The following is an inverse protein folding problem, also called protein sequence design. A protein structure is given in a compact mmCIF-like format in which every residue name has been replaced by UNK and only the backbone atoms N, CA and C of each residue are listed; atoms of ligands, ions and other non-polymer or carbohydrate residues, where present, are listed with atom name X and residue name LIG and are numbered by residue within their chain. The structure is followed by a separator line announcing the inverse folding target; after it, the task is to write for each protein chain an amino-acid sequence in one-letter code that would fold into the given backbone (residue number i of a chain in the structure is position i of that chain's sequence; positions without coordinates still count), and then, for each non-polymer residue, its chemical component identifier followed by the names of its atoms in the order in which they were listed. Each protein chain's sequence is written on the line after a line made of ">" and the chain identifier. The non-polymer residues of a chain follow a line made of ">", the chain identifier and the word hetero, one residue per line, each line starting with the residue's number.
data_IF_115563276426
#
_entry.id   IF_115563276426
#
_cell.length_a   1.000
_cell.length_b   1.000
_cell.length_c   1.000
_cell.angle_alpha   90.00
_cell.angle_beta   90.00
_cell.angle_gamma   90.00
#
_symmetry.space_group_name_H-M   'P 1'
#
loop_
_entity.id
_entity.type
_entity.pdbx_description
1 polymer ?
#
# COMPACT_ATOMS: atom_id res chain seq x y z
N UNK A 1 -79.58 60.55 -18.49
CA UNK A 1 -78.85 60.47 -19.83
C UNK A 1 -77.35 61.09 -19.14
N UNK A 2 -76.18 60.32 -19.62
CA UNK A 2 -75.55 60.13 -20.00
C UNK A 2 -74.83 58.08 -19.81
N UNK A 3 -74.42 57.92 -20.77
CA UNK A 3 -73.71 56.54 -20.50
C UNK A 3 -72.15 57.09 -21.29
N UNK A 4 -70.98 56.22 -20.59
CA UNK A 4 -69.35 56.03 -21.35
C UNK A 4 -68.80 56.19 -20.17
N UNK A 5 -68.09 54.61 -19.66
CA UNK A 5 -67.25 53.60 -20.76
C UNK A 5 -65.70 54.35 -21.22
N UNK A 6 -65.30 53.88 -20.64
CA UNK A 6 -63.59 53.90 -20.88
C UNK A 6 -62.63 52.91 -19.60
N UNK A 7 -62.11 51.60 -19.57
CA UNK A 7 -61.27 51.84 -21.00
C UNK A 7 -59.77 51.00 -19.97
N UNK A 8 -59.92 49.55 -19.86
CA UNK A 8 -58.41 49.73 -19.37
C UNK A 8 -57.36 49.92 -20.50
N UNK A 9 -55.92 49.95 -19.62
CA UNK A 9 -54.82 49.81 -20.37
C UNK A 9 -53.89 48.23 -20.06
N UNK A 10 -53.83 47.53 -20.83
CA UNK A 10 -52.54 46.49 -20.70
C UNK A 10 -51.62 47.29 -20.70
N UNK A 11 -50.30 46.09 -19.72
CA UNK A 11 -49.13 46.26 -19.80
C UNK A 11 -48.19 46.88 -20.53
N UNK A 12 -47.55 47.18 -20.02
CA UNK A 12 -46.33 48.27 -20.88
C UNK A 12 -45.06 47.64 -20.62
N UNK A 13 -44.32 46.74 -21.18
CA UNK A 13 -43.04 45.95 -21.00
C UNK A 13 -41.84 46.48 -21.17
N UNK A 14 -41.45 47.28 -19.86
CA UNK A 14 -40.23 47.50 -19.62
C UNK A 14 -38.74 46.90 -19.70
N UNK A 15 -38.66 45.73 -20.72
CA UNK A 15 -38.00 45.13 -20.66
C UNK A 15 -36.84 44.56 -21.23
N UNK A 16 -36.73 46.10 -22.47
CA UNK A 16 -35.89 45.84 -23.67
C UNK A 16 -34.24 46.25 -23.23
N UNK A 17 -34.17 47.36 -22.45
CA UNK A 17 -32.97 47.81 -22.33
C UNK A 17 -31.83 47.44 -21.50
N UNK A 18 -32.56 46.61 -19.97
CA UNK A 18 -31.96 45.98 -19.03
C UNK A 18 -31.48 44.41 -19.48
N UNK A 19 -32.21 43.98 -20.67
CA UNK A 19 -32.04 42.91 -21.47
C UNK A 19 -30.99 42.84 -22.03
N UNK A 20 -30.54 44.08 -22.43
CA UNK A 20 -29.67 44.42 -23.61
C UNK A 20 -27.99 44.80 -23.09
N UNK A 21 -28.23 45.29 -21.79
CA UNK A 21 -26.85 45.63 -21.16
C UNK A 21 -26.80 44.29 -20.24
N UNK A 22 -27.49 43.48 -19.74
CA UNK A 22 -27.55 42.03 -19.64
C UNK A 22 -26.61 41.22 -20.27
N UNK A 23 -27.23 41.34 -21.53
CA UNK A 23 -26.47 40.65 -22.99
C UNK A 23 -25.18 41.05 -22.89
N UNK A 24 -24.65 42.65 -23.21
CA UNK A 24 -23.75 42.84 -23.24
C UNK A 24 -22.68 42.56 -22.31
N UNK A 25 -23.08 42.42 -20.72
CA UNK A 25 -22.03 42.14 -19.51
C UNK A 25 -22.25 40.58 -19.81
N UNK A 26 -23.08 39.74 -20.42
CA UNK A 26 -22.68 38.22 -20.62
C UNK A 26 -21.57 38.06 -21.62
N UNK A 27 -21.32 38.96 -23.11
CA UNK A 27 -20.79 39.02 -23.63
C UNK A 27 -19.32 38.75 -23.38
N UNK A 28 -19.26 40.50 -22.71
CA UNK A 28 -18.20 40.88 -22.00
C UNK A 28 -17.42 39.78 -21.34
N UNK A 29 -18.57 39.07 -20.08
CA UNK A 29 -17.58 38.41 -19.01
C UNK A 29 -17.13 36.65 -20.10
N UNK A 30 -17.84 36.65 -21.09
CA UNK A 30 -17.60 35.54 -22.11
C UNK A 30 -16.23 35.87 -22.95
N UNK A 31 -16.40 37.00 -23.23
CA UNK A 31 -14.54 37.22 -24.09
C UNK A 31 -13.63 37.27 -22.84
N UNK A 32 -13.47 37.74 -21.93
CA UNK A 32 -12.67 38.11 -21.13
C UNK A 32 -12.48 36.26 -20.18
N UNK A 33 -13.40 35.49 -20.21
CA UNK A 33 -13.09 34.19 -20.13
C UNK A 33 -12.35 33.68 -20.66
N UNK A 34 -12.87 33.83 -21.92
CA UNK A 34 -11.86 33.47 -23.33
C UNK A 34 -10.18 33.90 -23.75
N UNK A 35 -10.43 34.92 -22.83
CA UNK A 35 -8.46 35.83 -23.34
C UNK A 35 -8.50 34.65 -22.29
N UNK A 36 -9.03 35.00 -21.00
CA UNK A 36 -8.37 33.99 -19.64
C UNK A 36 -7.70 32.49 -19.53
N UNK A 37 -8.80 31.97 -20.28
CA UNK A 37 -8.03 30.43 -20.60
C UNK A 37 -7.18 30.34 -21.46
N UNK A 38 -7.22 31.19 -22.61
CA UNK A 38 -6.23 30.77 -23.63
C UNK A 38 -4.69 31.32 -23.18
N UNK A 39 -5.06 32.20 -22.34
CA UNK A 39 -3.60 32.79 -21.53
C UNK A 39 -3.23 32.03 -20.76
N UNK A 40 -3.54 31.49 -19.84
CA UNK A 40 -4.06 30.06 -18.92
C UNK A 40 -2.49 28.74 -19.92
N UNK A 41 -3.42 28.19 -20.69
CA UNK A 41 -3.56 27.24 -22.29
C UNK A 41 -1.90 27.72 -22.53
N UNK A 42 -1.72 28.88 -22.77
CA UNK A 42 -0.14 29.68 -23.34
C UNK A 42 0.92 29.52 -22.00
N UNK A 43 0.79 29.48 -21.08
CA UNK A 43 1.73 29.63 -19.86
C UNK A 43 1.99 28.43 -19.24
N UNK A 44 0.76 27.64 -19.68
CA UNK A 44 1.13 25.88 -19.31
C UNK A 44 2.00 25.17 -20.28
N UNK A 45 1.71 25.39 -21.44
CA UNK A 45 2.39 24.68 -22.95
C UNK A 45 4.33 25.42 -22.49
N UNK A 46 4.27 26.64 -22.31
CA UNK A 46 5.58 27.28 -22.10
C UNK A 46 6.29 26.58 -21.29
N UNK A 47 5.14 25.79 -19.92
CA UNK A 47 6.21 25.39 -18.80
C UNK A 47 6.26 24.06 -19.24
N UNK A 48 5.27 23.59 -19.83
CA UNK A 48 6.16 22.22 -20.44
C UNK A 48 7.40 22.00 -21.21
N UNK A 49 7.51 23.21 -22.42
CA UNK A 49 8.54 23.48 -23.05
C UNK A 49 9.98 23.58 -22.30
N UNK A 50 9.64 24.05 -21.44
CA UNK A 50 10.82 24.20 -20.33
C UNK A 50 11.62 23.45 -19.59
N UNK A 51 10.32 22.35 -19.38
CA UNK A 51 10.90 21.14 -18.17
C UNK A 51 11.45 20.26 -19.44
N UNK A 52 10.64 20.45 -20.90
CA UNK A 52 11.46 19.24 -21.88
C UNK A 52 12.75 19.55 -22.09
N UNK A 53 13.31 21.33 -22.26
CA UNK A 53 14.43 21.42 -22.66
C UNK A 53 15.25 21.54 -21.26
N UNK A 54 14.91 21.29 -20.01
CA UNK A 54 15.52 21.27 -19.37
C UNK A 54 16.14 19.65 -19.24
N UNK A 55 15.03 19.02 -19.40
CA UNK A 55 15.65 17.21 -19.31
C UNK A 55 16.77 16.72 -20.49
N UNK A 56 16.23 17.96 -21.57
CA UNK A 56 17.40 17.59 -22.81
C UNK A 56 18.96 18.38 -22.24
N UNK A 57 19.31 19.28 -21.71
CA UNK A 57 20.38 20.00 -21.12
C UNK A 57 20.57 19.43 -20.12
N UNK A 58 19.59 18.43 -19.10
CA UNK A 58 20.14 17.57 -18.39
C UNK A 58 20.68 16.16 -19.18
N UNK A 59 20.84 15.75 -20.43
CA UNK A 59 20.94 14.70 -20.96
C UNK A 59 19.98 13.16 -20.94
N UNK A 60 19.00 13.75 -21.03
CA UNK A 60 17.81 12.92 -20.75
C UNK A 60 17.17 13.36 -21.82
N UNK A 61 16.60 12.60 -22.49
CA UNK A 61 14.86 12.86 -23.65
C UNK A 61 13.76 12.40 -22.73
N UNK A 62 12.55 13.65 -23.01
CA UNK A 62 11.45 13.46 -22.63
C UNK A 62 10.74 13.25 -24.34
N UNK A 63 9.81 12.41 -24.24
CA UNK A 63 9.05 12.74 -25.52
C UNK A 63 7.56 12.49 -25.31
N UNK A 64 6.36 13.52 -25.74
CA UNK A 64 5.48 13.68 -25.31
C UNK A 64 4.45 13.52 -26.75
N UNK A 65 4.21 12.04 -27.28
CA UNK A 65 3.81 11.97 -28.69
C UNK A 65 2.23 12.65 -28.61
N UNK A 66 1.83 13.01 -30.00
CA UNK A 66 1.03 13.97 -30.32
C UNK A 66 0.48 15.27 -29.24
N UNK A 67 0.84 15.61 -28.71
CA UNK A 67 0.90 16.31 -27.51
C UNK A 67 -0.77 17.60 -27.95
N UNK A 68 -1.35 17.07 -26.84
CA UNK A 68 -2.53 18.05 -27.18
C UNK A 68 -3.04 18.94 -25.65
N UNK A 69 -3.16 20.26 -25.69
CA UNK A 69 -4.24 21.02 -24.79
C UNK A 69 -5.69 21.36 -25.30
N UNK A 70 -6.09 20.62 -24.48
CA UNK A 70 -7.70 21.02 -24.43
C UNK A 70 -8.71 21.15 -23.17
N UNK A 71 -9.67 21.26 -23.05
CA UNK A 71 -10.86 21.50 -22.20
C UNK A 71 -11.87 23.03 -21.95
N UNK A 72 -11.72 23.64 -22.80
CA UNK A 72 -12.47 24.86 -22.65
C UNK A 72 -13.59 24.47 -22.30
N UNK A 73 -14.36 25.62 -21.81
CA UNK A 73 -14.27 26.50 -21.12
C UNK A 73 -13.51 26.62 -19.54
N UNK A 74 -13.68 24.90 -18.68
CA UNK A 74 -13.82 25.04 -17.77
C UNK A 74 -12.57 24.30 -17.22
N UNK A 75 -12.30 23.37 -17.79
CA UNK A 75 -10.88 22.43 -17.39
C UNK A 75 -9.94 22.89 -18.58
N UNK A 76 -8.57 22.69 -18.17
CA UNK A 76 -7.62 22.24 -19.10
C UNK A 76 -6.78 20.93 -19.18
N UNK A 77 -7.21 20.28 -19.80
CA UNK A 77 -6.42 19.03 -20.12
C UNK A 77 -4.81 19.04 -21.16
N UNK A 78 -3.96 18.17 -20.82
CA UNK A 78 -2.63 17.92 -21.76
C UNK A 78 -2.81 16.20 -21.92
N UNK A 79 -2.92 16.31 -22.83
CA UNK A 79 -2.78 14.58 -23.46
C UNK A 79 -1.20 14.45 -24.02
N UNK A 80 -1.35 13.14 -23.27
CA UNK A 80 0.63 12.31 -24.20
C UNK A 80 0.31 11.12 -25.13
N UNK A 81 0.53 10.85 -25.73
CA UNK A 81 0.23 9.29 -26.67
C UNK A 81 1.01 9.25 -27.68
N UNK A 82 2.40 8.43 -27.51
CA UNK A 82 2.83 7.95 -26.17
C UNK A 82 3.71 8.44 -24.96
N UNK A 83 4.07 8.52 -24.30
CA UNK A 83 4.75 9.72 -23.37
C UNK A 83 6.33 8.42 -23.20
N UNK A 84 7.28 8.95 -23.78
CA UNK A 84 8.69 8.25 -23.10
C UNK A 84 9.53 9.02 -22.78
N UNK A 85 10.52 8.58 -22.18
CA UNK A 85 11.32 8.84 -21.23
C UNK A 85 12.98 8.17 -21.77
N UNK A 86 14.14 9.20 -21.93
CA UNK A 86 15.32 8.02 -21.52
C UNK A 86 16.43 8.90 -20.90
N UNK A 87 17.03 8.29 -20.16
CA UNK A 87 19.08 8.86 -19.71
C UNK A 87 19.51 7.82 -20.11
N UNK A 88 20.21 7.88 -21.05
CA UNK A 88 21.63 7.24 -21.81
C UNK A 88 22.43 7.03 -20.13
N UNK A 89 22.87 8.11 -19.69
CA UNK A 89 23.66 8.03 -19.24
C UNK A 89 23.92 6.72 -17.47
N UNK A 90 22.55 6.32 -17.50
CA UNK A 90 21.81 5.77 -16.65
C UNK A 90 21.49 4.47 -16.89
N UNK A 91 21.40 4.41 -18.24
CA UNK A 91 21.07 3.13 -18.96
C UNK A 91 19.39 2.93 -19.01
N UNK A 92 19.08 4.21 -18.51
CA UNK A 92 17.62 3.59 -18.14
C UNK A 92 16.49 4.53 -18.91
N UNK A 93 15.02 3.82 -19.11
CA UNK A 93 14.19 4.00 -19.83
C UNK A 93 12.81 4.06 -19.36
N UNK A 94 11.62 5.07 -19.73
CA UNK A 94 10.53 4.76 -19.41
C UNK A 94 9.62 4.98 -20.60
N UNK A 95 9.23 3.83 -21.01
CA UNK A 95 7.28 3.95 -21.58
C UNK A 95 6.23 3.96 -21.31
N UNK A 96 5.33 4.74 -22.09
CA UNK A 96 3.88 4.84 -21.11
C UNK A 96 3.10 4.83 -22.81
N UNK A 97 1.67 4.28 -22.56
CA UNK A 97 1.07 3.76 -23.65
C UNK A 97 0.21 5.60 -23.57
N UNK A 98 0.08 6.05 -22.69
CA UNK A 98 -0.14 7.75 -22.65
C UNK A 98 -0.71 7.90 -21.51
N UNK A 99 -0.31 9.42 -21.55
CA UNK A 99 -1.26 9.82 -20.51
C UNK A 99 -2.10 11.27 -20.46
N UNK A 100 -3.00 11.59 -19.84
CA UNK A 100 -3.82 12.53 -19.75
C UNK A 100 -4.15 13.21 -18.08
N UNK A 101 -3.73 14.79 -18.02
CA UNK A 101 -3.81 15.29 -16.83
C UNK A 101 -4.69 16.72 -17.03
N UNK A 102 -5.60 16.62 -15.76
CA UNK A 102 -6.93 17.39 -16.19
C UNK A 102 -6.68 18.33 -14.79
N UNK A 103 -6.53 20.29 -15.08
CA UNK A 103 -6.97 20.98 -14.41
C UNK A 103 -8.00 21.48 -14.15
N UNK A 104 -9.35 22.01 -13.43
CA UNK A 104 -10.17 22.67 -13.04
C UNK A 104 -9.51 24.28 -12.91
N UNK A 105 -10.47 24.81 -13.78
CA UNK A 105 -9.68 26.42 -14.02
C UNK A 105 -10.60 27.04 -12.88
N UNK A 106 -11.29 26.61 -12.10
CA UNK A 106 -12.01 26.87 -11.49
C UNK A 106 -12.18 26.48 -9.93
N UNK A 107 -10.75 25.40 -9.58
CA UNK A 107 -10.89 24.79 -8.88
C UNK A 107 -9.14 24.15 -8.81
N UNK A 108 -8.04 25.30 -8.91
CA UNK A 108 -6.77 24.63 -9.34
C UNK A 108 -6.26 24.19 -8.15
N UNK A 109 -6.52 23.72 -7.01
CA UNK A 109 -6.13 22.76 -6.48
C UNK A 109 -5.92 21.66 -6.41
N UNK A 110 -7.18 20.93 -7.75
CA UNK A 110 -7.82 19.44 -8.27
C UNK A 110 -7.41 19.55 -9.18
N UNK A 111 -6.56 18.61 -9.07
CA UNK A 111 -5.93 17.82 -10.59
C UNK A 111 -6.28 16.21 -10.43
N UNK A 112 -6.32 15.97 -11.83
CA UNK A 112 -6.89 14.14 -11.82
C UNK A 112 -5.76 13.87 -12.99
N UNK A 113 -5.45 12.67 -13.12
CA UNK A 113 -4.38 12.01 -13.87
C UNK A 113 -5.67 10.53 -14.42
N UNK A 114 -5.08 10.26 -15.62
CA UNK A 114 -5.51 9.12 -15.78
C UNK A 114 -4.24 8.64 -16.82
N UNK A 115 -4.05 7.47 -17.02
CA UNK A 115 -2.70 6.86 -17.22
C UNK A 115 -3.31 5.51 -18.00
N UNK A 116 -2.73 4.90 -18.99
CA UNK A 116 -3.13 4.03 -20.63
C UNK A 116 -1.52 3.27 -20.39
N UNK A 117 -1.73 2.04 -20.00
CA UNK A 117 -1.04 1.06 -20.48
C UNK A 117 -0.78 0.53 -21.44
N UNK A 118 0.44 -0.46 -21.65
CA UNK A 118 1.34 -0.58 -20.92
C UNK A 118 2.42 0.77 -20.57
N UNK A 119 2.69 0.22 -19.34
CA UNK A 119 3.86 0.92 -19.04
C UNK A 119 5.31 0.15 -18.74
N UNK A 120 6.16 0.25 -19.65
CA UNK A 120 7.90 -0.44 -19.01
C UNK A 120 8.59 0.73 -19.06
N UNK A 121 9.59 0.10 -18.22
CA UNK A 121 10.79 0.65 -17.16
C UNK A 121 11.63 -0.17 -17.71
N UNK A 122 12.85 0.39 -18.32
CA UNK A 122 14.28 -0.33 -17.63
C UNK A 122 15.53 0.75 -16.92
N UNK A 123 16.27 -0.25 -16.65
CA UNK A 123 17.33 0.57 -15.94
C UNK A 123 18.40 -0.24 -15.75
N UNK A 124 19.65 0.38 -14.75
CA UNK A 124 20.71 -0.28 -15.05
C UNK A 124 20.83 -1.61 -14.68
N UNK A 125 21.86 -2.32 -14.93
CA UNK A 125 22.29 -4.12 -14.40
C UNK A 125 21.02 -5.51 -15.20
N UNK A 126 20.07 -4.60 -16.18
CA UNK A 126 18.97 -4.99 -16.76
C UNK A 126 17.95 -5.65 -15.69
N UNK A 127 17.74 -4.20 -14.98
CA UNK A 127 16.49 -4.22 -14.25
C UNK A 127 15.59 -3.86 -14.91
N UNK A 128 14.15 -4.34 -14.54
CA UNK A 128 12.96 -3.95 -15.77
C UNK A 128 12.13 -3.78 -15.21
N UNK A 129 10.74 -3.30 -15.06
CA UNK A 129 9.54 -3.40 -14.74
C UNK A 129 8.40 -3.68 -16.00
N UNK A 130 7.80 -4.44 -15.55
CA UNK A 130 6.61 -3.51 -16.47
C UNK A 130 5.11 -3.67 -16.08
N UNK A 131 4.17 -2.93 -16.21
CA UNK A 131 2.74 -2.94 -15.63
C UNK A 131 2.20 -2.53 -16.78
N UNK A 132 0.69 -3.38 -16.50
CA UNK A 132 -0.51 -3.22 -17.78
C UNK A 132 -1.78 -2.74 -16.83
N UNK A 133 -2.62 -2.50 -17.42
CA UNK A 133 -3.79 -2.16 -16.75
C UNK A 133 -5.34 -1.79 -17.65
N UNK A 134 -6.07 -1.72 -17.37
CA UNK A 134 -7.77 -1.50 -17.92
C UNK A 134 -7.85 0.11 -17.78
N UNK A 135 -7.58 0.49 -16.44
CA UNK A 135 -7.63 1.34 -16.18
C UNK A 135 -7.11 2.01 -14.65
N UNK A 136 -6.15 3.22 -14.92
CA UNK A 136 -5.31 3.78 -13.60
C UNK A 136 -5.61 4.99 -13.57
N UNK A 137 -6.01 5.50 -12.69
CA UNK A 137 -6.65 7.26 -12.35
C UNK A 137 -6.34 7.33 -11.13
N UNK A 138 -5.74 8.69 -10.73
CA UNK A 138 -5.52 9.24 -9.80
C UNK A 138 -5.92 10.90 -9.91
N UNK A 139 -6.44 10.98 -8.25
CA UNK A 139 -6.97 12.54 -8.46
C UNK A 139 -6.00 12.89 -7.13
N UNK A 140 -5.73 14.59 -6.98
CA UNK A 140 -5.24 14.86 -6.38
C UNK A 140 -5.66 16.43 -5.93
N UNK A 141 -5.95 16.60 -4.56
CA UNK A 141 -6.50 17.74 -4.27
C UNK A 141 -5.54 18.57 -3.21
N UNK A 142 -5.37 19.44 -3.19
CA UNK A 142 -4.34 21.01 -2.48
C UNK A 142 -5.36 21.95 -2.06
N UNK A 143 -4.86 22.31 -0.86
CA UNK A 143 -5.93 23.61 -0.36
C UNK A 143 -4.54 24.61 -0.09
N UNK A 144 -5.02 25.55 0.62
CA UNK A 144 -3.84 26.75 1.60
C UNK A 144 -3.06 26.10 2.32
N UNK A 145 -3.71 25.18 3.39
CA UNK A 145 -3.04 24.15 4.43
C UNK A 145 -2.32 23.18 3.72
N UNK A 146 -2.43 22.55 2.42
CA UNK A 146 -1.63 21.55 1.67
C UNK A 146 -2.41 20.60 1.41
N UNK A 147 -1.88 19.29 1.30
CA UNK A 147 -2.62 17.89 0.54
C UNK A 147 -3.95 17.84 1.87
N UNK A 148 -5.27 17.77 0.74
CA UNK A 148 -6.62 17.47 1.33
C UNK A 148 -6.95 16.18 0.57
N UNK A 149 -6.62 15.64 -0.51
CA UNK A 149 -6.97 14.17 -1.09
C UNK A 149 -5.82 13.65 -1.83
N UNK A 150 -5.16 12.41 -1.62
CA UNK A 150 -4.57 11.90 -2.81
C UNK A 150 -5.29 10.73 -2.63
N UNK A 151 -5.40 10.21 -4.20
CA UNK A 151 -6.18 8.84 -4.45
C UNK A 151 -5.92 8.94 -5.54
N UNK A 152 -5.20 6.96 -5.37
CA UNK A 152 -5.45 6.53 -7.32
C UNK A 152 -5.80 5.09 -7.10
N UNK A 153 -6.34 4.28 -7.86
CA UNK A 153 -7.49 3.27 -8.46
C UNK A 153 -6.86 3.17 -9.39
N UNK A 154 -6.44 1.65 -9.53
CA UNK A 154 -6.26 0.65 -11.00
C UNK A 154 -7.48 -0.67 -10.90
N UNK A 155 -7.89 -1.00 -12.10
CA UNK A 155 -8.47 -2.19 -12.43
C UNK A 155 -8.08 -2.50 -13.38
N UNK A 156 -8.20 -4.47 -12.77
CA UNK A 156 -7.02 -5.50 -14.03
C UNK A 156 -5.50 -5.03 -14.00
N UNK A 157 -4.54 -4.71 -12.95
CA UNK A 157 -3.26 -4.32 -12.56
C UNK A 157 -2.74 -5.71 -12.64
N UNK A 158 -1.66 -5.47 -13.87
CA UNK A 158 -0.83 -6.68 -14.43
C UNK A 158 0.93 -6.59 -14.24
N UNK A 159 1.30 -6.41 -13.14
CA UNK A 159 2.92 -5.69 -13.10
C UNK A 159 4.19 -7.13 -12.61
N UNK A 160 4.95 -6.63 -13.37
CA UNK A 160 6.32 -7.71 -13.30
C UNK A 160 7.77 -6.75 -12.74
N UNK A 161 8.48 -7.35 -11.83
CA UNK A 161 9.63 -6.85 -12.25
C UNK A 161 10.94 -7.66 -11.82
N UNK A 162 11.80 -7.32 -12.59
CA UNK A 162 12.78 -8.14 -12.80
C UNK A 162 13.92 -7.59 -12.38
N UNK A 163 14.79 -7.98 -11.71
CA UNK A 163 16.29 -7.18 -10.97
C UNK A 163 17.50 -8.36 -10.89
N UNK A 164 18.01 -8.62 -11.87
CA UNK A 164 19.33 -9.31 -11.66
C UNK A 164 20.34 -8.90 -10.91
N UNK A 165 20.84 -9.94 -10.25
CA UNK A 165 21.34 -10.04 -8.97
C UNK A 165 21.18 -9.53 -8.01
N UNK A 166 20.06 -8.93 -7.90
CA UNK A 166 19.31 -8.55 -6.65
C UNK A 166 17.93 -9.75 -6.84
N UNK A 167 17.46 -9.79 -7.40
CA UNK A 167 15.91 -11.42 -7.32
C UNK A 167 16.41 -12.44 -8.19
N UNK A 168 16.40 -13.81 -7.61
CA UNK A 168 16.37 -15.01 -7.97
C UNK A 168 15.62 -14.88 -9.30
N UNK A 169 14.61 -13.90 -9.87
CA UNK A 169 14.36 -14.80 -11.74
C UNK A 169 12.57 -13.27 -10.98
N UNK A 170 11.72 -13.11 -12.33
CA UNK A 170 10.76 -11.94 -11.80
C UNK A 170 9.98 -12.43 -10.61
N UNK A 171 9.41 -11.43 -10.35
CA UNK A 171 8.66 -10.55 -8.98
C UNK A 171 7.12 -10.57 -9.70
N UNK A 172 6.44 -11.39 -9.56
CA UNK A 172 4.79 -10.78 -10.76
C UNK A 172 3.88 -10.25 -9.78
N UNK A 173 2.75 -9.39 -9.67
CA UNK A 173 1.86 -8.76 -8.63
C UNK A 173 0.90 -8.43 -9.68
N UNK A 174 -0.23 -9.24 -9.69
CA UNK A 174 -1.71 -8.98 -10.54
C UNK A 174 -2.81 -8.95 -9.43
N UNK A 175 -3.76 -7.81 -9.74
CA UNK A 175 -5.17 -7.97 -8.42
C UNK A 175 -5.98 -7.40 -10.00
N UNK A 176 -7.30 -7.62 -9.22
CA UNK A 176 -8.59 -7.03 -10.65
C UNK A 176 -8.90 -5.46 -10.12
N UNK A 177 -8.72 -5.43 -8.88
CA UNK A 177 -8.75 -3.83 -8.10
C UNK A 177 -7.36 -3.48 -7.31
N UNK A 178 -7.03 -1.97 -7.22
CA UNK A 178 -6.31 -1.67 -6.15
C UNK A 178 -6.45 -0.19 -6.35
N UNK A 179 -6.68 -0.16 -4.76
CA UNK A 179 -6.75 2.08 -4.26
C UNK A 179 -6.36 2.14 -3.46
N UNK A 180 -5.49 3.47 -3.51
CA UNK A 180 -4.89 3.73 -2.47
C UNK A 180 -5.25 5.32 -2.09
N UNK A 181 -5.91 5.63 -0.86
CA UNK A 181 -6.20 6.99 -0.58
C UNK A 181 -5.53 7.90 0.53
N UNK A 182 -4.98 8.88 0.49
CA UNK A 182 -4.26 9.39 1.10
C UNK A 182 -5.15 10.66 1.97
N UNK A 183 -5.69 11.00 3.40
CA UNK A 183 -6.67 12.16 3.68
C UNK A 183 -5.89 12.50 4.67
N UNK A 184 -5.17 13.91 5.24
CA UNK A 184 -5.44 14.20 6.57
C UNK A 184 -6.48 14.28 7.32
N UNK A 185 -5.89 13.70 8.60
CA UNK A 185 -7.05 13.40 9.77
C UNK A 185 -7.35 14.45 10.13
N UNK A 186 -8.80 15.24 10.05
CA UNK A 186 -9.58 16.26 10.32
C UNK A 186 -9.75 16.56 12.11
N UNK A 187 -9.11 15.22 12.56
CA UNK A 187 -9.00 15.91 14.59
C UNK A 187 -7.97 15.72 15.16
N UNK A 188 -6.95 15.31 14.20
CA UNK A 188 -5.04 15.15 14.72
C UNK A 188 -4.72 15.97 14.08
N UNK A 189 -3.96 16.97 14.19
CA UNK A 189 -2.91 17.73 13.44
C UNK A 189 -2.00 16.84 13.48
N UNK A 190 -0.75 16.89 12.05
CA UNK A 190 0.47 15.97 12.01
C UNK A 190 0.09 15.00 11.41
N UNK A 191 -1.28 14.04 11.59
CA UNK A 191 -1.78 12.61 11.07
C UNK A 191 -2.57 12.85 9.62
N UNK A 192 -1.96 11.27 9.21
CA UNK A 192 -3.04 11.38 7.70
C UNK A 192 -3.36 9.87 7.89
N UNK A 193 -4.35 9.66 7.19
CA UNK A 193 -5.45 8.74 7.05
C UNK A 193 -5.02 7.84 5.90
N UNK A 194 -4.58 6.66 6.28
CA UNK A 194 -4.23 6.00 4.55
C UNK A 194 -5.33 5.04 4.45
N UNK A 195 -5.73 4.33 3.24
CA UNK A 195 -7.08 3.56 3.08
C UNK A 195 -6.13 3.16 2.12
N UNK A 196 -6.41 1.69 1.67
CA UNK A 196 -5.79 0.92 0.58
C UNK A 196 -6.64 -0.58 0.95
N UNK A 197 -7.15 -0.97 -0.48
CA UNK A 197 -8.09 -2.28 -0.56
C UNK A 197 -7.62 -2.67 -1.87
N UNK A 198 -7.33 -4.15 -2.05
CA UNK A 198 -6.93 -4.59 -2.87
C UNK A 198 -7.65 -6.11 -3.05
N UNK A 199 -8.33 -5.94 -4.33
CA UNK A 199 -9.20 -7.43 -4.78
C UNK A 199 -7.81 -8.26 -5.11
N UNK A 200 -8.70 -9.81 -4.82
CA UNK A 200 -7.98 -10.89 -5.72
C UNK A 200 -6.72 -10.65 -6.23
N UNK A 201 -5.75 -9.86 -5.07
CA UNK A 201 -4.19 -9.55 -5.56
C UNK A 201 -3.55 -11.24 -5.31
N UNK A 202 -2.66 -11.35 -6.31
CA UNK A 202 -2.00 -12.41 -6.59
C UNK A 202 -0.60 -12.09 -6.60
N UNK A 203 0.25 -13.20 -5.87
CA UNK A 203 1.97 -12.08 -6.22
C UNK A 203 2.26 -13.79 -6.38
N UNK A 204 3.61 -13.03 -7.12
CA UNK A 204 4.48 -14.54 -7.52
C UNK A 204 5.63 -13.90 -7.57
N UNK A 205 6.39 -15.10 -6.50
CA UNK A 205 7.94 -15.04 -5.93
C UNK A 205 8.57 -16.19 -6.92
N UNK A 206 9.69 -16.07 -7.37
CA UNK A 206 10.83 -16.86 -8.12
C UNK A 206 10.80 -18.12 -6.49
N UNK A 207 10.79 -19.42 -6.91
CA UNK A 207 11.51 -20.21 -6.12
C UNK A 207 10.41 -20.22 -4.83
N UNK A 208 8.93 -19.94 -5.11
CA UNK A 208 7.89 -19.57 -3.99
C UNK A 208 6.96 -20.81 -4.32
N UNK A 209 6.32 -21.46 -3.13
CA UNK A 209 4.41 -22.19 -4.39
C UNK A 209 3.66 -20.98 -4.05
N UNK A 210 3.00 -21.19 -5.25
CA UNK A 210 2.05 -20.01 -5.53
C UNK A 210 0.95 -19.62 -4.07
N UNK A 211 1.15 -18.56 -3.98
CA UNK A 211 -0.18 -18.08 -3.16
C UNK A 211 -1.42 -18.21 -3.66
N UNK A 212 -2.62 -18.40 -2.89
CA UNK A 212 -3.83 -17.96 -3.64
C UNK A 212 -4.49 -16.94 -3.59
N UNK A 213 -5.10 -16.00 -4.15
CA UNK A 213 -5.38 -14.55 -4.18
C UNK A 213 -5.85 -14.15 -3.08
N UNK A 214 -5.70 -13.06 -2.66
CA UNK A 214 -5.81 -12.60 -1.35
C UNK A 214 -6.31 -11.26 -1.64
N UNK A 215 -7.91 -10.94 -0.79
CA UNK A 215 -8.35 -9.83 -0.96
C UNK A 215 -8.07 -8.61 0.51
N UNK A 216 -7.74 -7.28 0.59
CA UNK A 216 -7.13 -6.50 1.71
C UNK A 216 -8.18 -5.71 2.03
N UNK A 217 -8.82 -5.06 3.01
CA UNK A 217 -8.96 -3.78 3.18
C UNK A 217 -8.01 -3.08 4.56
N UNK A 218 -7.43 -2.07 4.50
CA UNK A 218 -6.79 -1.60 5.22
C UNK A 218 -7.07 0.14 5.62
N UNK A 219 -7.35 0.39 6.27
CA UNK A 219 -7.58 1.97 7.27
C UNK A 219 -6.51 2.20 8.22
N UNK A 220 -5.80 2.87 8.28
CA UNK A 220 -4.44 3.19 9.17
C UNK A 220 -4.46 4.80 8.99
N UNK A 221 -4.32 5.76 10.21
CA UNK A 221 -3.87 6.67 10.80
C UNK A 221 -2.25 6.65 10.98
N UNK A 222 -1.71 7.71 10.36
CA UNK A 222 0.11 7.45 10.81
C UNK A 222 0.45 9.06 10.55
N UNK A 223 1.76 9.21 11.63
CA UNK A 223 2.40 10.70 11.50
C UNK A 223 2.73 11.04 9.97
N UNK A 224 2.12 12.40 9.70
CA UNK A 224 2.47 12.94 8.46
C UNK A 224 4.03 12.69 8.14
N UNK A 225 4.74 13.07 9.24
CA UNK A 225 6.36 12.74 9.15
C UNK A 225 7.39 11.41 8.89
N UNK A 226 6.51 10.45 9.01
CA UNK A 226 6.59 8.99 8.19
C UNK A 226 6.49 9.31 7.31
N UNK A 227 5.44 9.33 6.35
CA UNK A 227 5.38 9.51 4.99
C UNK A 227 6.82 10.65 4.34
N UNK A 228 6.97 11.72 5.52
CA UNK A 228 7.60 12.62 4.43
C UNK A 228 8.72 11.97 4.49
N UNK A 229 9.30 11.36 5.69
CA UNK A 229 11.05 10.90 5.75
C UNK A 229 10.71 9.37 5.12
N UNK A 230 12.00 9.58 3.76
CA UNK A 230 12.12 8.17 3.12
C UNK A 230 12.67 7.35 3.43
N UNK A 231 13.74 7.73 3.97
CA UNK A 231 14.90 6.78 4.45
C UNK A 231 14.91 6.02 5.75
N UNK A 232 14.19 6.59 7.02
CA UNK A 232 14.52 6.14 7.88
C UNK A 232 12.62 6.81 8.82
N UNK A 233 11.65 6.32 8.07
CA UNK A 233 10.39 6.12 8.79
C UNK A 233 10.09 5.87 10.08
N UNK A 234 10.91 5.26 10.55
CA UNK A 234 10.84 4.19 12.07
C UNK A 234 11.53 5.53 13.11
N UNK A 235 12.61 6.31 12.60
CA UNK A 235 13.24 6.99 13.09
C UNK A 235 12.08 8.69 13.08
N UNK A 236 11.53 8.77 12.22
CA UNK A 236 10.53 9.80 12.48
C UNK A 236 9.25 9.40 13.01
N UNK A 237 8.92 8.01 13.40
CA UNK A 237 7.88 8.00 13.98
C UNK A 237 8.61 8.08 15.29
N UNK A 238 9.05 7.62 15.69
CA UNK A 238 9.75 7.53 17.19
C UNK A 238 9.88 9.42 17.16
N UNK A 239 10.30 10.09 16.29
CA UNK A 239 10.37 11.67 16.36
C UNK A 239 9.01 12.48 16.84
N UNK A 240 8.01 11.87 16.34
CA UNK A 240 6.54 12.45 16.20
C UNK A 240 6.05 12.14 17.75
N UNK A 241 6.49 10.88 18.40
CA UNK A 241 5.59 10.71 19.16
C UNK A 241 4.65 10.19 19.40
N UNK A 242 3.60 10.26 18.21
CA UNK A 242 2.17 10.31 17.67
C UNK A 242 2.05 8.31 17.45
N UNK A 243 0.74 8.03 17.98
CA UNK A 243 0.32 6.79 17.44
C UNK A 243 0.52 6.38 16.38
N UNK A 244 0.48 5.38 15.92
CA UNK A 244 -0.13 4.74 14.71
C UNK A 244 -1.62 3.79 15.03
N UNK A 245 -2.45 4.40 14.43
CA UNK A 245 -4.29 4.12 14.86
C UNK A 245 -4.21 2.79 13.52
N UNK A 246 -4.67 1.84 13.55
CA UNK A 246 -4.77 0.91 13.06
C UNK A 246 -6.83 0.75 12.76
N UNK A 247 -7.30 1.36 12.58
CA UNK A 247 -8.65 1.58 12.13
C UNK A 247 -9.31 0.26 12.06
N UNK A 248 -8.63 -0.41 10.79
CA UNK A 248 -9.16 -1.68 10.13
C UNK A 248 -7.83 -2.29 9.73
N UNK A 249 -7.55 -3.92 9.53
CA UNK A 249 -6.43 -4.06 8.85
C UNK A 249 -7.05 -5.35 8.65
N UNK A 250 -7.85 -5.94 7.03
CA UNK A 250 -8.13 -6.92 6.65
C UNK A 250 -7.62 -7.45 5.82
N UNK A 251 -7.62 -9.10 5.51
CA UNK A 251 -7.22 -9.71 5.01
C UNK A 251 -8.04 -10.96 4.33
N UNK A 252 -8.51 -11.40 3.57
CA UNK A 252 -9.05 -12.99 3.02
C UNK A 252 -8.17 -13.11 2.36
N UNK A 253 -7.87 -14.77 2.56
CA UNK A 253 -6.90 -15.44 1.73
C UNK A 253 -7.64 -16.87 1.34
N UNK A 254 -8.20 -17.60 0.80
CA UNK A 254 -8.81 -18.96 0.16
C UNK A 254 -9.65 -18.89 1.21
N UNK A 255 -10.64 -17.94 1.44
CA UNK A 255 -11.72 -18.31 2.41
C UNK A 255 -11.29 -18.18 4.11
N UNK A 256 -10.06 -17.79 4.61
CA UNK A 256 -9.90 -17.61 5.64
C UNK A 256 -9.76 -15.71 5.78
N UNK A 257 -10.18 -15.65 6.97
CA UNK A 257 -10.22 -13.92 6.97
C UNK A 257 -9.94 -13.75 8.30
N UNK A 258 -8.96 -12.56 8.34
CA UNK A 258 -7.93 -12.26 9.76
C UNK A 258 -7.89 -11.00 9.62
N UNK A 259 -8.83 -10.24 10.62
CA UNK A 259 -8.90 -8.74 10.80
C UNK A 259 -8.00 -8.19 11.92
N UNK A 260 -7.50 -7.42 11.94
CA UNK A 260 -6.97 -6.66 13.12
C UNK A 260 -7.19 -5.10 13.67
N UNK A 261 -7.14 -4.78 14.35
CA UNK A 261 -7.66 -3.08 15.15
C UNK A 261 -6.62 -3.09 16.36
N UNK A 262 -6.27 -1.23 16.37
CA UNK A 262 -6.06 -0.95 17.53
C UNK A 262 -4.68 -0.18 17.77
N UNK A 263 -4.16 0.64 18.29
CA UNK A 263 -3.30 1.69 18.26
C UNK A 263 -2.01 1.13 18.51
N UNK A 264 -0.90 1.52 18.17
CA UNK A 264 0.40 1.42 18.17
C UNK A 264 0.91 2.48 18.51
N UNK A 265 2.31 2.62 19.69
CA UNK A 265 3.26 3.29 19.84
C UNK A 265 4.76 2.67 20.12
N UNK A 266 5.84 3.41 19.33
CA UNK A 266 6.84 3.49 19.25
C UNK A 266 8.07 4.01 20.43
N UNK A 267 8.67 2.59 20.97
CA UNK A 267 9.82 3.79 21.96
C UNK A 267 10.61 4.00 21.03
N UNK A 268 11.87 4.82 21.94
CA UNK A 268 13.15 5.12 21.47
C UNK A 268 14.35 3.83 21.46
N UNK A 269 13.59 2.72 21.73
CA UNK A 269 14.51 1.16 21.27
C UNK A 269 13.95 0.90 20.10
N UNK A 270 12.58 0.96 19.51
CA UNK A 270 12.21 0.64 18.25
C UNK A 270 11.25 -0.15 18.69
N UNK A 271 10.67 -0.34 19.55
CA UNK A 271 9.76 -1.54 20.34
C UNK A 271 8.49 -0.74 20.45
N UNK A 272 7.31 -1.79 19.55
CA UNK A 272 5.79 -1.44 19.82
C UNK A 272 5.52 -2.03 21.25
N UNK A 273 4.55 -1.10 21.36
CA UNK A 273 3.59 -1.22 22.80
C UNK A 273 1.95 -0.65 22.00
N UNK A 274 1.14 -1.48 22.29
CA UNK A 274 -0.01 -1.48 22.29
C UNK A 274 -1.23 -2.38 22.38
N UNK A 275 -2.29 -2.35 22.28
CA UNK A 275 -3.69 -3.08 22.68
C UNK A 275 -4.07 -3.14 21.33
N UNK A 276 -4.45 -4.68 20.95
CA UNK A 276 -4.93 -5.09 19.36
C UNK A 276 -5.96 -5.70 19.59
N UNK A 277 -7.12 -5.90 18.76
CA UNK A 277 -8.38 -6.74 18.57
C UNK A 277 -7.68 -7.58 17.85
N UNK A 278 -7.68 -8.91 17.29
CA UNK A 278 -7.41 -9.78 16.43
C UNK A 278 -8.69 -10.33 16.07
N UNK A 279 -9.13 -10.82 15.12
CA UNK A 279 -10.32 -11.68 14.41
C UNK A 279 -9.67 -12.58 13.77
N UNK A 280 -10.05 -13.98 13.42
CA UNK A 280 -10.16 -14.90 12.09
C UNK A 280 -11.50 -15.80 11.99
N UNK A 281 -11.39 -15.60 10.54
CA UNK A 281 -12.93 -16.27 10.64
C UNK A 281 -12.19 -17.51 9.71
N UNK A 282 -13.07 -18.62 9.42
CA UNK A 282 -12.87 -20.01 9.06
C UNK A 282 -11.52 -20.61 9.40
N UNK A 283 -11.54 -20.51 10.80
CA UNK A 283 -10.22 -21.13 10.88
C UNK A 283 -9.85 -22.61 10.65
N UNK A 284 -10.72 -23.19 10.15
CA UNK A 284 -10.56 -24.61 9.54
C UNK A 284 -10.37 -24.83 8.31
N UNK A 285 -10.19 -23.45 7.81
CA UNK A 285 -9.30 -23.82 6.22
C UNK A 285 -7.84 -23.46 6.52
N UNK A 286 -7.74 -22.91 7.81
CA UNK A 286 -5.78 -22.77 8.00
C UNK A 286 -4.80 -23.93 7.83
N UNK A 287 -5.36 -25.38 7.83
CA UNK A 287 -4.62 -26.39 8.01
C UNK A 287 -4.14 -26.58 6.60
N UNK A 288 -5.45 -26.29 5.57
CA UNK A 288 -4.75 -26.45 4.05
C UNK A 288 -3.91 -25.43 3.52
N UNK A 289 -4.29 -24.18 4.01
CA UNK A 289 -3.38 -22.86 3.80
C UNK A 289 -1.88 -23.15 4.19
N UNK A 290 -1.25 -23.65 5.50
CA UNK A 290 -0.32 -23.69 5.84
C UNK A 290 0.15 -25.03 5.14
N UNK A 291 0.06 -26.06 4.83
CA UNK A 291 0.04 -27.41 4.50
C UNK A 291 1.12 -27.20 2.92
N UNK A 292 0.36 -25.69 2.17
CA UNK A 292 0.80 -25.17 0.84
C UNK A 292 2.11 -25.31 1.24
N UNK A 293 1.74 -24.11 1.93
CA UNK A 293 3.71 -23.36 2.13
C UNK A 293 4.47 -24.58 3.03
N UNK A 294 4.25 -25.25 4.21
CA UNK A 294 4.96 -26.26 4.35
C UNK A 294 4.43 -27.41 4.31
N UNK A 295 4.75 -28.65 3.51
CA UNK A 295 4.03 -29.88 3.11
C UNK A 295 4.56 -31.03 4.70
N UNK A 296 2.88 -31.32 4.88
CA UNK A 296 3.17 -32.53 5.97
C UNK A 296 2.89 -31.42 7.77
N UNK A 297 2.44 -30.50 7.57
CA UNK A 297 2.16 -29.59 8.38
C UNK A 297 0.86 -29.38 9.01
N UNK A 298 -0.42 -29.16 7.93
CA UNK A 298 -1.38 -29.29 8.04
C UNK A 298 -2.21 -30.44 9.48
N UNK A 299 -1.72 -31.36 9.80
CA UNK A 299 -2.60 -32.18 10.37
C UNK A 299 -2.20 -31.59 12.10
N UNK A 300 -0.54 -31.39 12.22
CA UNK A 300 0.25 -30.58 13.38
C UNK A 300 -1.31 -29.41 13.44
N UNK A 301 -1.45 -28.40 12.84
CA UNK A 301 -2.30 -27.29 13.01
C UNK A 301 -3.61 -27.56 13.22
N UNK A 302 -4.20 -28.44 12.89
CA UNK A 302 -5.47 -29.09 12.71
C UNK A 302 -5.17 -29.70 14.02
N UNK A 303 -4.74 -30.38 15.00
CA UNK A 303 -4.81 -30.70 15.96
C UNK A 303 -4.93 -29.57 17.53
N UNK A 304 -4.28 -28.08 16.93
CA UNK A 304 -4.45 -26.93 17.58
C UNK A 304 -5.12 -26.02 17.23
N UNK A 305 -5.95 -26.58 16.58
CA UNK A 305 -7.52 -24.83 16.21
C UNK A 305 -8.08 -25.67 17.17
N UNK A 306 -8.49 -26.68 17.50
CA UNK A 306 -9.57 -26.53 18.66
C UNK A 306 -9.59 -25.96 19.95
N UNK A 307 -8.40 -26.43 20.68
CA UNK A 307 -8.08 -25.91 21.96
C UNK A 307 -7.97 -24.06 21.72
N UNK A 308 -7.18 -23.73 21.03
CA UNK A 308 -7.10 -22.73 20.55
C UNK A 308 -8.13 -21.80 20.16
N UNK A 309 -9.18 -22.08 19.77
CA UNK A 309 -10.43 -21.88 19.14
C UNK A 309 -11.35 -21.63 20.34
N UNK A 310 -11.62 -22.58 21.43
CA UNK A 310 -12.46 -22.33 22.94
C UNK A 310 -11.31 -21.10 23.80
N UNK A 311 -10.37 -21.02 23.58
CA UNK A 311 -9.90 -19.77 24.18
C UNK A 311 -10.20 -18.50 23.27
N UNK A 312 -10.69 -18.32 22.47
CA UNK A 312 -10.98 -17.34 21.43
C UNK A 312 -12.65 -17.09 21.49
N UNK A 313 -13.12 -15.40 22.00
CA UNK A 313 -14.32 -14.71 21.68
C UNK A 313 -15.24 -15.29 20.24
N UNK A 314 -16.22 -16.12 20.70
CA UNK A 314 -16.97 -15.65 19.19
C UNK A 314 -17.78 -14.83 18.96
N UNK A 315 -17.69 -13.52 18.32
CA UNK A 315 -18.09 -12.62 17.91
C UNK A 315 -19.16 -12.79 16.38
N UNK A 316 -19.93 -12.94 15.96
CA UNK A 316 -21.03 -12.15 14.80
C UNK A 316 -20.65 -10.63 14.43
N UNK A 317 -19.92 -10.60 13.17
CA UNK A 317 -19.72 -9.37 12.82
C UNK A 317 -19.75 -9.40 10.75
N UNK A 318 -19.98 -8.16 10.70
CA UNK A 318 -19.76 -8.32 8.80
C UNK A 318 -20.16 -9.65 8.10
N UNK A 319 -21.23 -10.09 8.75
CA UNK A 319 -21.95 -11.46 8.03
C UNK A 319 -21.42 -12.61 8.37
N UNK A 320 -19.88 -12.78 8.90
CA UNK A 320 -19.32 -13.92 9.65
C UNK A 320 -19.17 -14.23 11.19
N UNK A 321 -18.85 -15.16 11.15
CA UNK A 321 -18.30 -15.86 12.88
C UNK A 321 -16.92 -15.72 12.63
N UNK A 322 -16.81 -14.90 13.95
CA UNK A 322 -15.28 -14.48 14.03
C UNK A 322 -15.47 -15.06 15.53
N UNK A 323 -13.45 -15.03 15.51
CA UNK A 323 -12.59 -15.39 16.11
C UNK A 323 -11.67 -14.47 16.90
N UNK A 324 -12.14 -14.02 18.34
CA UNK A 324 -11.66 -12.81 18.57
C UNK A 324 -10.75 -12.83 19.58
N UNK A 325 -9.43 -12.05 19.60
CA UNK A 325 -8.46 -12.41 20.69
C UNK A 325 -8.45 -10.83 20.95
N UNK A 326 -8.00 -10.51 22.34
CA UNK A 326 -7.31 -9.48 22.70
C UNK A 326 -5.81 -9.44 23.54
N UNK A 327 -5.00 -8.75 22.07
CA UNK A 327 -3.31 -9.02 22.46
C UNK A 327 -3.14 -7.62 22.90
N UNK A 328 -2.18 -7.78 24.22
CA UNK A 328 -1.67 -6.83 24.71
C UNK A 328 -0.50 -6.91 24.01
N UNK A 329 0.06 -5.82 23.80
CA UNK A 329 2.27 -5.42 23.61
C UNK A 329 2.49 -4.50 24.32
N UNK A 330 3.58 -5.11 24.97
CA UNK A 330 4.35 -4.08 25.98
C UNK A 330 5.85 -4.07 25.41
N UNK A 331 6.15 -3.07 24.69
CA UNK A 331 8.06 -3.11 24.31
C UNK A 331 8.16 -4.40 24.09
N UNK A 332 7.36 -4.76 22.78
CA UNK A 332 7.68 -5.67 22.08
C UNK A 332 7.26 -7.36 22.63
N UNK A 333 6.95 -7.48 23.56
CA UNK A 333 6.53 -8.69 24.13
C UNK A 333 5.04 -8.60 23.82
N UNK A 334 4.52 -9.55 23.57
CA UNK A 334 2.73 -10.26 22.92
C UNK A 334 2.04 -11.11 24.58
N UNK A 335 1.07 -10.65 24.50
CA UNK A 335 0.52 -11.16 25.15
C UNK A 335 -1.00 -11.78 25.20
N UNK A 336 -1.73 -12.57 25.29
CA UNK A 336 -2.98 -13.00 25.36
C UNK A 336 -3.57 -13.40 26.46
N UNK A 337 -3.92 -12.64 27.22
CA UNK A 337 -4.20 -12.58 29.10
C UNK A 337 -3.39 -13.22 29.30
N UNK A 338 -2.95 -14.10 29.95
CA UNK A 338 -1.81 -14.52 30.69
C UNK A 338 -1.25 -15.67 29.60
N UNK A 339 -1.32 -15.80 28.46
CA UNK A 339 -0.16 -16.31 27.69
C UNK A 339 0.66 -15.57 26.75
N UNK A 340 1.56 -15.97 26.98
CA UNK A 340 2.63 -15.47 26.28
C UNK A 340 2.42 -15.76 24.49
N UNK A 341 2.36 -14.82 23.57
CA UNK A 341 3.13 -15.10 22.50
C UNK A 341 4.39 -14.99 21.65
N UNK A 342 5.06 -14.55 22.30
CA UNK A 342 6.46 -14.59 22.00
C UNK A 342 6.99 -12.38 22.16
N UNK A 343 8.13 -12.63 20.96
CA UNK A 343 8.19 -11.42 21.49
C UNK A 343 8.76 -10.58 19.57
N UNK A 344 8.11 -9.27 19.57
CA UNK A 344 8.36 -8.48 18.00
C UNK A 344 9.88 -8.11 18.61
N UNK A 345 10.84 -8.37 17.03
CA UNK A 345 11.60 -7.03 17.37
C UNK A 345 11.73 -5.90 16.95
N UNK A 346 12.53 -5.14 17.50
CA UNK A 346 12.96 -3.49 17.10
C UNK A 346 12.95 -3.26 15.81
N UNK A 347 11.92 -1.98 15.42
CA UNK A 347 11.81 -1.70 13.92
C UNK A 347 13.68 -1.32 14.19
N UNK A 348 14.14 -0.75 14.56
CA UNK A 348 15.12 -0.02 14.47
C UNK A 348 16.62 -0.71 13.71
N UNK A 349 16.13 -2.12 13.83
CA UNK A 349 17.00 -3.24 13.39
C UNK A 349 16.84 -3.37 12.24
N UNK A 350 16.98 -3.45 11.25
CA UNK A 350 15.75 -3.52 9.80
C UNK A 350 15.43 -4.97 10.09
N UNK A 351 14.19 -4.88 9.45
CA UNK A 351 13.27 -6.03 8.65
C UNK A 351 13.37 -7.09 9.02
N UNK A 352 13.56 -7.42 10.14
CA UNK A 352 13.83 -8.98 10.37
C UNK A 352 13.22 -9.66 11.91
N UNK A 353 12.14 -10.31 11.05
CA UNK A 353 11.49 -11.63 11.40
C UNK A 353 10.76 -11.62 12.69
N UNK A 354 9.43 -11.69 12.79
CA UNK A 354 8.74 -12.15 14.11
C UNK A 354 9.44 -13.89 14.24
N UNK A 355 9.81 -13.73 15.50
CA UNK A 355 10.43 -14.84 16.11
C UNK A 355 9.22 -15.20 16.73
N UNK A 356 8.29 -15.92 16.28
CA UNK A 356 7.10 -17.20 16.89
C UNK A 356 8.03 -18.18 18.07
N UNK A 357 8.48 -17.60 19.24
CA UNK A 357 8.68 -18.63 19.69
C UNK A 357 8.49 -19.95 19.95
N UNK A 358 9.11 -20.98 19.61
CA UNK A 358 8.81 -22.40 20.19
C UNK A 358 7.30 -22.42 20.82
N UNK A 359 6.54 -22.70 21.00
CA UNK A 359 5.61 -23.36 22.50
C UNK A 359 6.22 -24.11 23.37
N UNK A 360 5.95 -23.44 24.50
CA UNK A 360 6.79 -24.55 25.64
C UNK A 360 6.15 -25.42 25.61
N UNK A 361 7.42 -26.74 25.58
CA UNK A 361 7.04 -28.15 25.53
C UNK A 361 6.21 -28.17 26.96
N UNK A 362 5.02 -28.64 26.71
CA UNK A 362 4.49 -28.97 28.37
C UNK A 362 4.61 -30.14 28.43
N UNK A 363 5.51 -30.42 30.05
CA UNK A 363 6.10 -31.00 30.67
C UNK A 363 5.30 -32.17 30.83
N UNK A 364 6.08 -33.19 29.74
CA UNK A 364 5.37 -34.88 29.84
C UNK A 364 5.06 -34.96 30.98
N UNK A 365 3.60 -35.56 31.99
CA UNK A 365 3.80 -35.65 32.63
C UNK A 365 3.72 -37.05 32.53
N UNK A 366 4.71 -37.71 32.79
CA UNK A 366 4.73 -39.08 33.06
C UNK A 366 4.43 -39.58 34.76
N UNK A 367 3.40 -39.86 34.97
CA UNK A 367 2.77 -40.49 36.12
C UNK A 367 3.68 -41.76 36.26
N UNK A 368 5.04 -41.49 37.01
CA UNK A 368 5.31 -42.25 37.53
C UNK A 368 5.11 -42.41 39.04
N UNK A 369 4.51 -43.76 39.47
CA UNK A 369 4.17 -44.60 40.77
C UNK A 369 5.24 -44.47 41.48
N UNK A 370 4.92 -43.69 43.12
CA UNK A 370 5.87 -43.69 43.68
C UNK A 370 6.64 -44.86 44.12
N UNK A 371 8.00 -44.35 45.55
CA UNK A 371 9.17 -44.61 45.91
C UNK A 371 8.85 -46.06 46.60
N UNK A 372 9.61 -46.86 47.03
CA UNK A 372 10.22 -47.39 48.10
C UNK A 372 11.96 -47.66 48.17
N UNK A 373 12.23 -47.87 49.20
CA UNK A 373 13.66 -47.53 49.40
C UNK A 373 14.61 -48.12 49.79
N UNK A 374 15.89 -47.72 49.38
CA UNK A 374 17.47 -47.96 50.33
C UNK A 374 17.88 -49.33 50.44
N UNK A 375 19.20 -49.78 51.20
CA UNK A 375 20.24 -49.90 49.61
C UNK A 375 21.18 -51.00 49.90
N UNK A 376 22.59 -50.17 48.94
CA UNK A 376 23.60 -50.78 49.52
C UNK A 376 24.70 -51.26 48.23
N UNK A 377 26.06 -50.96 47.79
CA UNK A 377 27.02 -50.46 47.04
C UNK A 377 27.70 -52.50 47.29
N UNK A 378 28.88 -52.37 46.58
CA UNK A 378 29.23 -52.80 44.97
C UNK A 378 29.91 -53.57 44.75
N UNK A 379 29.75 -53.54 43.05
CA UNK A 379 31.26 -54.34 42.77
C UNK A 379 31.00 -54.76 41.22
N UNK A 380 31.93 -54.13 40.41
CA UNK A 380 32.78 -54.79 39.51
C UNK A 380 32.19 -55.47 38.05
N UNK A 381 33.00 -55.57 36.91
CA UNK A 381 33.32 -56.56 35.47
C UNK A 381 32.20 -56.41 34.79
N UNK A 382 32.22 -56.10 33.27
CA UNK A 382 31.69 -57.15 32.32
C UNK A 382 31.51 -56.30 30.78
N UNK A 383 32.85 -55.99 30.23
CA UNK A 383 32.39 -55.97 28.80
C UNK A 383 31.76 -57.20 28.05
N UNK A 384 31.38 -56.96 26.91
CA UNK A 384 30.94 -55.91 25.88
C UNK A 384 29.91 -56.20 25.16
N UNK A 385 29.59 -55.30 23.85
CA UNK A 385 29.20 -55.41 22.63
C UNK A 385 27.81 -54.10 22.32
N UNK A 386 28.06 -53.78 21.24
CA UNK A 386 27.23 -53.13 20.06
C UNK A 386 26.07 -52.25 20.75
N UNK A 387 26.31 -50.76 19.96
CA UNK A 387 26.39 -50.12 19.78
C UNK A 387 26.26 -49.45 18.21
N UNK A 388 25.45 -49.97 17.74
CA UNK A 388 24.75 -49.34 16.05
C UNK A 388 24.39 -47.86 15.86
N UNK A 389 24.60 -47.41 14.49
CA UNK A 389 24.55 -45.94 14.24
C UNK A 389 23.50 -44.96 14.65
N UNK A 390 23.48 -44.16 15.43
CA UNK A 390 22.39 -43.12 14.91
C UNK A 390 22.64 -42.42 14.20
N UNK A 391 21.09 -42.24 13.46
CA UNK A 391 21.31 -41.24 12.06
C UNK A 391 21.13 -40.09 12.88
N UNK A 392 21.73 -38.91 12.52
CA UNK A 392 21.86 -37.61 12.67
C UNK A 392 20.86 -37.15 11.44
N UNK A 393 19.56 -36.75 12.56
CA UNK A 393 18.63 -36.04 11.83
C UNK A 393 19.05 -34.71 11.80
N UNK A 394 19.19 -33.89 10.45
CA UNK A 394 19.97 -32.60 10.46
C UNK A 394 18.70 -31.37 11.02
N UNK A 395 18.97 -30.76 12.32
CA UNK A 395 18.21 -29.58 12.61
C UNK A 395 17.83 -28.54 11.12
N UNK A 396 16.66 -28.75 11.51
CA UNK A 396 15.74 -27.59 10.48
C UNK A 396 16.51 -26.28 10.66
N UNK A 397 16.77 -25.57 9.74
CA UNK A 397 17.19 -24.14 9.14
C UNK A 397 15.86 -23.51 9.67
N UNK A 398 16.17 -22.35 10.67
CA UNK A 398 15.18 -21.28 10.67
C UNK A 398 14.69 -20.75 8.94
N UNK A 399 13.08 -20.16 9.53
CA UNK A 399 12.79 -19.84 8.09
C UNK A 399 12.90 -18.16 7.92
N UNK A 400 14.20 -17.62 7.31
CA UNK A 400 14.73 -16.20 7.47
C UNK A 400 13.51 -15.27 6.72
N UNK A 401 13.21 -14.16 7.32
CA UNK A 401 12.28 -13.30 6.06
C UNK A 401 12.76 -13.27 5.15
N UNK A 402 11.65 -12.39 4.11
CA UNK A 402 11.65 -12.48 2.74
C UNK A 402 12.84 -11.59 1.75
N UNK A 403 13.55 -12.03 1.66
CA UNK A 403 14.55 -11.15 0.97
C UNK A 403 14.12 -10.72 -0.48
N UNK A 404 13.52 -11.43 -1.29
CA UNK A 404 12.63 -10.82 -2.47
C UNK A 404 11.99 -9.66 -2.37
N UNK A 405 11.39 -9.36 -1.57
CA UNK A 405 9.94 -8.45 -1.03
C UNK A 405 10.68 -6.99 -1.17
N UNK A 406 12.25 -7.37 -0.04
CA UNK A 406 12.72 -6.23 0.22
C UNK A 406 13.63 -5.79 -0.91
N UNK A 407 14.69 -6.87 -1.90
CA UNK A 407 14.73 -6.51 -2.91
C UNK A 407 14.09 -5.92 -3.93
N UNK A 408 12.84 -6.41 -3.88
CA UNK A 408 11.56 -5.71 -5.24
C UNK A 408 11.62 -3.97 -4.48
N UNK A 409 11.66 -3.85 -3.45
CA UNK A 409 11.12 -2.57 -2.96
C UNK A 409 12.66 -1.57 -3.22
N UNK A 410 13.38 -1.99 -3.28
CA UNK A 410 14.69 -1.73 -3.46
C UNK A 410 15.30 -0.98 -5.06
N UNK A 411 14.54 -2.36 -5.75
CA UNK A 411 15.10 -2.06 -7.03
C UNK A 411 13.71 -0.96 -7.33
N UNK A 412 12.39 -1.05 -7.22
CA UNK A 412 11.88 -0.21 -7.42
C UNK A 412 11.67 0.88 -7.06
N UNK A 413 12.33 1.37 -6.32
CA UNK A 413 13.04 2.33 -5.63
C UNK A 413 13.95 3.29 -6.10
N UNK A 414 15.09 2.35 -6.61
CA UNK A 414 15.90 2.77 -7.47
C UNK A 414 15.74 3.30 -8.91
N UNK A 415 14.96 2.25 -9.64
CA UNK A 415 13.97 2.70 -11.08
C UNK A 415 13.42 4.47 -10.71
N UNK A 416 12.98 4.87 -9.81
CA UNK A 416 12.07 5.68 -9.61
C UNK A 416 12.95 6.89 -9.34
N UNK A 417 13.89 6.52 -8.54
CA UNK A 417 14.82 7.70 -8.16
C UNK A 417 16.04 8.33 -9.31
N UNK A 418 16.18 7.00 -10.51
CA UNK A 418 17.00 7.41 -11.18
C UNK A 418 16.19 8.42 -12.31
N UNK A 419 15.34 7.96 -12.48
CA UNK A 419 14.10 8.55 -13.29
C UNK A 419 13.31 10.05 -13.04
N UNK A 420 13.58 10.26 -11.28
CA UNK A 420 13.38 11.41 -10.91
C UNK A 420 13.93 12.40 -10.98
N UNK A 421 16.17 12.31 -11.46
CA UNK A 421 16.71 13.37 -10.80
C UNK A 421 17.58 13.46 -12.13
N UNK A 422 17.20 14.17 -13.23
CA UNK A 422 17.18 14.34 -14.68
C UNK A 422 19.17 14.88 -14.20
N UNK A 423 19.09 15.68 -13.76
CA UNK A 423 20.45 16.18 -13.50
C UNK A 423 21.79 14.72 -13.03
N UNK A 424 21.22 13.86 -12.97
CA UNK A 424 22.23 12.81 -12.79
C UNK A 424 22.67 11.91 -14.26
N UNK A 425 21.54 12.23 -15.13
CA UNK A 425 21.66 12.06 -16.46
C UNK A 425 23.18 12.86 -17.47
N UNK A 426 23.26 13.99 -16.73
CA UNK A 426 24.44 15.04 -17.28
C UNK A 426 25.55 14.02 -16.66
N UNK A 427 25.69 13.58 -15.65
CA UNK A 427 27.16 13.48 -15.09
C UNK A 427 27.47 12.23 -15.37
N UNK A 428 27.60 11.26 -16.34
CA UNK A 428 27.95 10.35 -17.29
C UNK A 428 29.21 10.56 -18.24
#
# INVERSE_FOLDING_TARGET
>A
MTVSATGGPTKRRRGGRGFKILIGVAIALALLWTGGWFAVRHYVAGKIDTVVARAEAEGASLSCGAESLSGFPFRLGITCTPLEAACPAEDASLSLAGVEAMGLVYNPGHLLFDAKGPLTLSGPDGTSASANWSALQSSLRIGFSGLKRYSIVSDGLDASLSAPGRLAGPVAFKADHAELHLVPDPDTAGMIDIFTTVDNGVTTLPGRPAVPPATSNVAIGVPEAVLKQRNDPVAAWIASGQPVRIHRAEIDVAGLSLALAGDATIDAAGLISGNFTVRLSALDALPALVDRFRPGSGEKVARLIGPISAFLRPVDADGKTWREAKITVQRGRAVLGFIPLGQIPSLLRGAGGIALAPAPALPDQTLTPAANSEPAAPQDLGAPATAAATPETPAAAPLTPLPAATGAAEAIRDLATTLKHPGRCARG
#
